data_IF_140586109694
#
_entry.id   IF_140586109694
#
_cell.length_a   1.000
_cell.length_b   1.000
_cell.length_c   1.000
_cell.angle_alpha   90.00
_cell.angle_beta   90.00
_cell.angle_gamma   90.00
#
_symmetry.space_group_name_H-M   'P 1'
#
loop_
_entity.id
_entity.type
_entity.pdbx_description
1 polymer ?
#
# COMPACT_ATOMS: atom_id res chain seq x y z
N UNK A 1 3.11 11.81 4.10
CA UNK A 1 3.04 11.72 5.82
C UNK A 1 3.30 10.29 6.29
N UNK A 2 4.36 10.27 7.14
CA UNK A 2 4.39 8.33 7.69
C UNK A 2 3.75 8.98 8.88
N UNK A 3 2.31 7.65 9.11
CA UNK A 3 1.71 7.89 10.23
C UNK A 3 2.01 6.75 11.40
N UNK A 4 2.62 5.90 12.01
CA UNK A 4 2.54 4.83 12.77
C UNK A 4 1.08 4.56 13.24
N UNK A 5 0.62 3.37 12.69
CA UNK A 5 -1.03 2.96 13.19
C UNK A 5 -0.93 1.90 14.20
N UNK A 6 -0.15 0.88 14.31
CA UNK A 6 0.04 -0.20 15.45
C UNK A 6 1.36 -0.28 16.13
N UNK A 7 1.53 -0.28 17.08
CA UNK A 7 3.02 0.18 17.79
C UNK A 7 4.13 -0.47 17.30
N UNK A 8 4.76 0.06 16.51
CA UNK A 8 6.09 -0.13 15.73
C UNK A 8 5.84 -1.27 14.64
N UNK A 9 4.72 -1.43 14.41
CA UNK A 9 5.18 -3.11 12.60
C UNK A 9 4.17 -2.21 12.09
N UNK A 10 3.05 -1.32 12.05
CA UNK A 10 2.43 -0.85 10.98
C UNK A 10 2.44 0.41 10.40
N UNK A 11 2.93 1.14 9.33
CA UNK A 11 3.14 2.82 9.00
C UNK A 11 2.07 2.59 8.09
N UNK A 12 1.10 3.89 8.40
CA UNK A 12 0.87 4.47 7.48
C UNK A 12 1.18 5.25 6.19
N UNK A 13 1.59 5.51 5.32
CA UNK A 13 1.55 6.21 4.26
C UNK A 13 0.73 6.95 3.47
N UNK A 14 0.61 8.72 3.54
CA UNK A 14 -0.38 8.87 2.46
C UNK A 14 0.74 10.25 1.91
N UNK A 15 -0.12 10.36 0.79
CA UNK A 15 0.73 10.85 -0.40
C UNK A 15 0.07 12.07 -1.29
N UNK A 16 0.36 12.91 -1.52
CA UNK A 16 -0.57 13.99 -2.62
C UNK A 16 -0.06 13.15 -4.07
N UNK A 17 1.39 13.43 -4.46
CA UNK A 17 2.19 13.17 -5.16
C UNK A 17 2.96 12.23 -5.55
N UNK A 18 3.00 11.47 -6.62
CA UNK A 18 4.22 10.09 -6.90
C UNK A 18 4.95 9.73 -5.98
N UNK A 19 5.68 11.24 -6.24
CA UNK A 19 7.47 11.34 -5.43
C UNK A 19 7.28 11.61 -4.09
N UNK A 20 6.45 12.28 -3.54
CA UNK A 20 6.12 12.42 -2.23
C UNK A 20 5.83 10.68 -2.22
N UNK A 21 5.36 10.21 -2.13
CA UNK A 21 4.64 8.57 -1.85
C UNK A 21 5.59 7.47 -1.89
N UNK A 22 6.43 7.97 -2.77
CA UNK A 22 7.72 7.01 -2.94
C UNK A 22 8.79 7.52 -2.02
N UNK A 23 9.20 8.51 -1.83
CA UNK A 23 9.76 9.08 -0.70
C UNK A 23 9.17 8.34 0.91
N UNK A 24 8.52 8.52 1.12
CA UNK A 24 7.77 8.06 2.43
C UNK A 24 7.60 6.60 2.13
N UNK A 25 7.39 5.86 1.06
CA UNK A 25 6.86 4.55 1.61
C UNK A 25 9.06 4.28 1.67
N UNK A 26 9.45 4.85 0.85
CA UNK A 26 11.33 4.17 0.88
C UNK A 26 11.50 4.57 2.21
N UNK A 27 10.95 5.55 3.42
CA UNK A 27 11.97 5.81 4.19
C UNK A 27 10.96 5.12 5.36
N UNK A 28 9.11 4.80 5.03
CA UNK A 28 8.56 3.61 5.92
C UNK A 28 9.62 2.47 6.12
N UNK A 29 10.16 2.27 4.90
CA UNK A 29 11.03 0.75 4.84
C UNK A 29 12.27 0.75 5.20
N UNK A 30 12.65 1.76 5.34
CA UNK A 30 13.97 1.64 6.69
C UNK A 30 13.71 1.85 7.70
N UNK A 31 12.23 2.26 7.99
CA UNK A 31 12.34 1.95 9.38
C UNK A 31 11.96 0.80 10.06
N UNK A 32 11.57 0.04 8.87
CA UNK A 32 10.98 -1.15 8.94
C UNK A 32 11.81 -2.12 9.00
N UNK A 33 13.07 -1.86 8.50
CA UNK A 33 13.92 -2.73 8.13
C UNK A 33 14.98 -3.64 9.35
N UNK A 34 14.68 -2.34 10.21
CA UNK A 34 15.35 -3.10 11.06
C UNK A 34 14.92 -4.25 11.70
N UNK A 35 13.14 -4.11 11.99
CA UNK A 35 11.89 -4.68 12.86
C UNK A 35 12.46 -6.15 11.70
N UNK A 36 12.36 -5.96 10.34
CA UNK A 36 11.70 -6.72 9.51
C UNK A 36 13.25 -8.17 9.82
N UNK A 37 14.21 -7.38 9.91
CA UNK A 37 15.34 -8.09 10.18
C UNK A 37 15.45 -8.69 11.53
N UNK A 38 15.02 -8.12 12.35
CA UNK A 38 14.88 -8.66 14.07
C UNK A 38 13.88 -10.35 14.08
N UNK A 39 12.62 -9.76 13.77
CA UNK A 39 11.82 -10.46 13.52
C UNK A 39 11.85 -11.58 12.20
N UNK A 40 12.60 -11.92 11.70
CA UNK A 40 12.80 -12.55 10.44
C UNK A 40 11.34 -12.33 9.29
N UNK A 41 10.98 -11.24 8.98
CA UNK A 41 9.41 -11.09 7.98
C UNK A 41 10.19 -10.26 7.14
N UNK A 42 8.83 -10.22 6.18
CA UNK A 42 9.17 -9.57 4.95
C UNK A 42 8.49 -8.19 5.10
N UNK A 43 8.59 -7.38 4.10
CA UNK A 43 7.66 -6.04 4.15
C UNK A 43 6.71 -6.32 3.57
N UNK A 44 5.48 -5.89 3.52
CA UNK A 44 4.48 -6.07 3.23
C UNK A 44 3.62 -4.57 2.77
N UNK A 45 3.83 -3.76 1.39
CA UNK A 45 3.18 -2.80 1.33
C UNK A 45 1.86 -3.12 0.65
N UNK A 46 0.71 -2.28 1.16
CA UNK A 46 -0.74 -2.97 0.87
C UNK A 46 -1.45 -1.17 0.86
N UNK A 47 -1.99 -0.76 -0.49
CA UNK A 47 -2.33 0.42 -1.77
C UNK A 47 -3.69 0.00 -1.05
N UNK A 48 -4.36 0.99 -0.14
CA UNK A 48 -5.54 1.56 0.12
C UNK A 48 -5.93 2.31 -0.56
N UNK A 49 -5.70 3.20 -1.34
CA UNK A 49 -6.13 4.13 -2.31
C UNK A 49 -5.13 5.14 -3.35
N UNK A 50 -5.22 5.73 -4.13
CA UNK A 50 -4.65 6.71 -4.91
C UNK A 50 -3.50 8.04 -4.15
N UNK A 51 -3.28 7.57 -3.19
CA UNK A 51 -2.55 8.04 -2.61
C UNK A 51 -2.66 7.34 -0.79
N UNK A 52 -2.98 6.65 -0.56
CA UNK A 52 -2.97 6.11 0.69
C UNK A 52 -2.23 4.44 0.72
N UNK A 53 -1.42 4.42 1.49
CA UNK A 53 -0.52 3.25 1.75
C UNK A 53 -0.17 2.64 2.84
N UNK A 54 -0.21 1.47 3.26
CA UNK A 54 0.52 1.17 4.64
C UNK A 54 1.53 -0.05 4.28
N UNK A 55 2.42 0.51 4.99
CA UNK A 55 3.94 -0.30 5.35
C UNK A 55 3.98 -1.30 6.14
N UNK A 56 3.59 -2.46 6.65
CA UNK A 56 3.76 -3.24 7.18
C UNK A 56 4.91 -4.65 7.39
N UNK A 57 5.42 -5.24 8.40
CA UNK A 57 6.07 -6.40 8.81
C UNK A 57 5.13 -7.33 8.76
N UNK A 58 4.87 -8.37 8.13
CA UNK A 58 4.53 -9.41 7.59
C UNK A 58 4.93 -10.70 7.36
N UNK A 59 4.22 -11.49 8.25
CA UNK A 59 4.89 -13.04 8.03
C UNK A 59 4.55 -13.86 7.23
N UNK A 60 3.71 -13.56 6.50
CA UNK A 60 3.37 -13.88 5.05
C UNK A 60 4.36 -13.65 4.12
N UNK A 61 5.27 -12.61 4.07
CA UNK A 61 6.05 -11.95 3.05
C UNK A 61 7.76 -13.20 3.93
N UNK A 62 8.20 -13.66 3.21
CA UNK A 62 9.75 -13.69 3.12
C UNK A 62 11.03 -12.56 3.48
N UNK A 63 11.49 -13.15 4.50
CA UNK A 63 12.39 -12.32 5.04
C UNK A 63 13.58 -11.80 3.54
N UNK A 64 13.45 -10.67 3.27
CA UNK A 64 14.25 -10.07 2.06
C UNK A 64 13.28 -9.70 1.06
N UNK A 65 11.97 -9.93 0.98
CA UNK A 65 11.17 -9.66 -0.01
C UNK A 65 10.37 -8.45 0.04
N UNK A 66 10.30 -7.58 -0.51
CA UNK A 66 9.02 -7.04 -0.65
C UNK A 66 7.50 -6.88 -1.39
N UNK A 67 6.69 -7.31 -0.76
CA UNK A 67 5.12 -7.29 -1.46
C UNK A 67 4.61 -6.24 -1.64
N UNK A 68 3.88 -6.02 -2.93
CA UNK A 68 2.60 -4.52 -2.51
C UNK A 68 1.33 -5.36 -2.92
N UNK A 69 0.42 -5.21 -2.26
CA UNK A 69 -0.72 -5.52 -2.56
C UNK A 69 -1.25 -4.49 -2.79
N UNK A 70 -2.36 -4.42 -3.99
CA UNK A 70 -3.54 -3.27 -4.38
C UNK A 70 -4.27 -4.12 -4.08
N UNK A 71 -5.10 -3.83 -2.98
CA UNK A 71 -6.61 -3.57 -2.51
C UNK A 71 -7.83 -3.04 -3.33
N UNK A 72 -7.33 -1.75 -3.27
CA UNK A 72 -7.65 -0.59 -4.31
C UNK A 72 -8.62 -0.94 -4.71
N UNK A 73 -7.97 -1.92 -6.02
CA UNK A 73 -8.00 -2.25 -7.54
C UNK A 73 -8.69 -3.85 -7.33
N UNK A 74 -8.53 -4.72 -5.97
CA UNK A 74 -9.28 -5.91 -5.64
C UNK A 74 -10.13 -5.69 -5.09
N UNK A 75 -11.03 -5.04 -4.21
CA UNK A 75 -11.96 -4.50 -3.45
C UNK A 75 -13.44 -4.30 -4.81
N UNK A 76 -13.64 -4.81 -6.04
CA UNK A 76 -14.57 -4.49 -6.67
C UNK A 76 -15.16 -3.56 -6.62
N UNK A 77 -14.60 -2.35 -6.83
CA UNK A 77 -15.31 -0.67 -7.21
C UNK A 77 -15.22 -1.09 -8.69
N UNK A 78 -15.59 -1.90 -9.58
CA UNK A 78 -16.09 -2.12 -10.62
C UNK A 78 -17.88 -1.50 -10.75
N UNK A 79 -17.90 -0.53 -10.06
CA UNK A 79 -19.02 0.38 -10.38
C UNK A 79 -18.67 1.55 -10.69
N UNK A 80 -18.09 1.87 -11.99
CA UNK A 80 -18.05 3.19 -12.45
C UNK A 80 -19.61 3.20 -12.97
N UNK A 81 -20.36 4.17 -13.47
CA UNK A 81 -21.86 4.36 -13.84
C UNK A 81 -21.28 4.51 -15.51
N UNK A 82 -19.80 4.40 -15.82
CA UNK A 82 -19.93 4.40 -17.48
C UNK A 82 -19.97 3.03 -18.25
N UNK A 83 -21.04 1.83 -17.83
CA UNK A 83 -21.37 0.41 -18.52
C UNK A 83 -22.24 0.42 -19.22
N UNK A 84 -23.27 1.75 -19.46
CA UNK A 84 -24.75 1.57 -20.00
C UNK A 84 -25.23 3.34 -20.96
N UNK A 85 -24.24 2.93 -21.83
CA UNK A 85 -24.49 3.60 -23.17
C UNK A 85 -23.90 2.76 -24.43
N UNK A 86 -24.57 1.86 -24.64
CA UNK A 86 -24.57 1.53 -25.78
C UNK A 86 -25.64 1.51 -25.99
N UNK A 87 -25.94 1.71 -27.16
CA UNK A 87 -27.25 2.27 -28.65
C UNK A 87 -28.61 3.61 -28.23
N UNK A 88 -27.77 4.60 -29.14
CA UNK A 88 -28.80 5.35 -29.57
C UNK A 88 -28.28 5.83 -30.91
N UNK A 89 -28.30 5.28 -32.02
CA UNK A 89 -28.15 6.08 -33.13
C UNK A 89 -29.75 6.94 -34.00
N UNK A 90 -29.63 7.50 -33.88
CA UNK A 90 -30.71 9.03 -34.58
C UNK A 90 -31.86 9.46 -33.50
#
# INVERSE_FOLDING_TARGET
>A
MITPLEPGQTLHVTGSSASNIEDELSAAVVLLRQRARDARQGILITRLGPGTYTVACDASVPYGVTDERDIWTSQGLCCGPDAAARDLPQ
#
